data_IF_938657422867
#
_entry.id   IF_938657422867
#
_cell.length_a   1.000
_cell.length_b   1.000
_cell.length_c   1.000
_cell.angle_alpha   90.00
_cell.angle_beta   90.00
_cell.angle_gamma   90.00
#
_symmetry.space_group_name_H-M   'P 1'
#
loop_
_entity.id
_entity.type
_entity.pdbx_description
1 polymer ?
#
# COMPACT_ATOMS: atom_id res chain seq x y z
N UNK A 1 11.95 -20.31 -12.01
CA UNK A 1 12.39 -19.02 -11.41
C UNK A 1 11.61 -18.48 -11.22
N UNK A 2 11.59 -17.04 -10.10
CA UNK A 2 10.59 -16.44 -9.51
C UNK A 2 10.67 -15.39 -10.71
N UNK A 3 8.95 -15.11 -10.54
CA UNK A 3 8.97 -14.07 -11.49
C UNK A 3 8.86 -12.41 -10.21
N UNK A 4 8.51 -11.23 -11.01
CA UNK A 4 8.32 -10.23 -10.11
C UNK A 4 7.93 -10.46 -8.82
N UNK A 5 6.19 -10.62 -9.12
CA UNK A 5 5.07 -11.05 -8.15
C UNK A 5 5.81 -12.27 -7.06
N UNK A 6 6.52 -13.54 -7.61
CA UNK A 6 7.15 -14.25 -6.92
C UNK A 6 8.74 -13.91 -6.27
N UNK A 7 9.24 -13.08 -7.10
CA UNK A 7 9.95 -12.60 -6.23
C UNK A 7 9.93 -11.70 -4.69
N UNK A 8 8.23 -10.78 -4.88
CA UNK A 8 7.88 -10.02 -3.87
C UNK A 8 7.15 -11.18 -3.50
N UNK A 9 6.61 -12.10 -3.49
CA UNK A 9 5.90 -12.74 -2.77
C UNK A 9 6.94 -13.67 -1.95
N UNK A 10 7.84 -14.17 -2.70
CA UNK A 10 9.27 -14.58 -2.02
C UNK A 10 10.09 -13.90 -0.95
N UNK A 11 9.98 -12.76 -1.49
CA UNK A 11 10.84 -11.26 -0.45
C UNK A 11 9.91 -11.75 0.71
N UNK A 12 8.55 -11.07 0.57
CA UNK A 12 7.60 -10.50 1.53
C UNK A 12 7.45 -12.27 2.51
N UNK A 13 7.57 -13.48 2.11
CA UNK A 13 7.29 -14.68 2.77
C UNK A 13 8.81 -15.09 3.09
N UNK A 14 10.18 -14.72 2.49
CA UNK A 14 11.23 -15.02 2.96
C UNK A 14 11.95 -13.73 3.56
N UNK A 15 10.96 -12.95 4.24
CA UNK A 15 10.74 -11.83 5.21
C UNK A 15 11.28 -13.14 6.43
N UNK A 16 12.23 -13.86 6.01
CA UNK A 16 13.02 -13.88 7.68
C UNK A 16 13.62 -12.62 8.08
N UNK A 17 13.71 -12.72 9.07
CA UNK A 17 14.48 -11.25 9.95
C UNK A 17 15.42 -10.79 9.29
N UNK A 18 16.26 -11.77 8.35
CA UNK A 18 17.27 -10.77 7.29
C UNK A 18 16.48 -9.89 6.28
N UNK A 19 15.62 -10.67 5.89
CA UNK A 19 14.88 -9.99 4.70
C UNK A 19 14.12 -8.70 4.97
N UNK A 20 13.29 -8.91 6.33
CA UNK A 20 12.80 -7.72 7.27
C UNK A 20 13.78 -6.61 7.44
N UNK A 21 15.13 -6.94 7.99
CA UNK A 21 15.99 -6.17 8.21
C UNK A 21 16.35 -5.04 6.94
N UNK A 22 16.55 -6.02 5.74
CA UNK A 22 17.36 -5.17 4.18
C UNK A 22 15.75 -4.39 4.10
N UNK A 23 14.78 -4.98 4.01
CA UNK A 23 12.98 -4.03 3.91
C UNK A 23 13.45 -2.81 4.62
N UNK A 24 13.43 -2.95 5.50
CA UNK A 24 13.46 -1.58 6.09
C UNK A 24 14.89 -0.83 5.91
N UNK A 25 16.13 -1.19 6.23
CA UNK A 25 17.41 -0.69 5.68
C UNK A 25 17.36 0.24 4.32
N UNK A 26 17.00 -0.76 3.32
CA UNK A 26 17.56 -0.49 2.00
C UNK A 26 16.25 0.16 1.06
N UNK A 27 15.00 -0.07 1.90
CA UNK A 27 13.54 -0.15 1.22
C UNK A 27 13.02 -0.74 0.09
N UNK A 28 13.94 -1.40 0.00
CA UNK A 28 13.42 -3.05 -1.03
C UNK A 28 13.18 -2.00 -2.68
N UNK A 29 11.96 -2.66 -2.32
CA UNK A 29 11.26 -1.81 -3.85
C UNK A 29 10.58 -0.90 -3.92
N UNK A 30 10.64 -0.25 -2.23
CA UNK A 30 9.79 1.08 -2.20
C UNK A 30 10.55 2.27 -2.64
N UNK A 31 11.76 2.03 -2.28
CA UNK A 31 12.52 3.03 -2.65
C UNK A 31 13.13 3.69 -3.97
N UNK A 32 13.22 2.62 -5.05
CA UNK A 32 13.09 2.86 -6.35
C UNK A 32 11.56 3.66 -6.43
N UNK A 33 10.51 3.05 -6.06
CA UNK A 33 8.79 3.47 -6.61
C UNK A 33 9.04 5.33 -5.94
N UNK A 34 9.41 5.48 -4.93
CA UNK A 34 9.29 6.72 -4.43
C UNK A 34 10.04 7.35 -5.18
N UNK A 35 11.27 7.38 -5.63
CA UNK A 35 11.92 7.71 -6.52
C UNK A 35 11.54 8.05 -7.70
N UNK A 36 11.46 6.86 -8.40
CA UNK A 36 9.83 7.41 -9.74
C UNK A 36 9.05 8.31 -9.66
N UNK A 37 8.04 8.33 -8.37
CA UNK A 37 7.37 9.13 -8.09
C UNK A 37 7.91 10.29 -7.88
N UNK A 38 8.77 10.51 -7.12
CA UNK A 38 9.28 11.99 -7.31
C UNK A 38 9.85 13.27 -8.14
N UNK A 39 10.80 11.77 -9.24
CA UNK A 39 11.18 12.27 -10.50
C UNK A 39 9.80 12.46 -11.69
N UNK A 40 8.63 11.77 -11.04
CA UNK A 40 7.45 12.31 -12.23
C UNK A 40 6.83 13.02 -11.65
N UNK A 41 7.43 14.68 -11.05
CA UNK A 41 6.84 15.61 -10.77
C UNK A 41 5.48 15.59 -10.30
N UNK A 42 4.80 15.29 -9.49
CA UNK A 42 3.54 15.18 -9.12
C UNK A 42 3.49 16.36 -8.25
N UNK A 43 2.71 16.84 -8.48
CA UNK A 43 1.43 18.24 -7.76
C UNK A 43 1.82 18.25 -6.36
N UNK A 44 2.77 18.40 -5.57
CA UNK A 44 2.83 18.69 -4.11
C UNK A 44 1.81 19.51 -3.35
N UNK A 45 1.48 20.38 -4.18
CA UNK A 45 -0.27 21.03 -3.73
C UNK A 45 -1.34 20.42 -3.37
N UNK A 46 -1.43 19.16 -3.39
CA UNK A 46 -2.66 18.46 -3.33
C UNK A 46 -2.70 17.94 -1.78
N UNK A 47 -4.39 18.47 -1.37
CA UNK A 47 -4.44 18.14 0.15
C UNK A 47 -5.17 16.49 0.14
N UNK A 48 -5.21 16.32 1.77
CA UNK A 48 -5.60 14.99 2.09
C UNK A 48 -6.91 14.69 1.40
N UNK A 49 -7.99 15.67 0.96
CA UNK A 49 -9.22 15.19 0.50
C UNK A 49 -8.94 15.10 -0.69
N UNK A 50 -8.00 15.40 -1.69
CA UNK A 50 -7.82 14.98 -3.17
C UNK A 50 -7.08 13.52 -2.71
N UNK A 51 -6.58 13.67 -2.13
CA UNK A 51 -6.14 12.04 -2.02
C UNK A 51 -6.98 10.51 -1.55
N UNK A 52 -8.18 10.96 -0.71
CA UNK A 52 -9.19 10.43 -0.40
C UNK A 52 -10.14 10.49 -1.24
N UNK A 53 -10.59 11.81 -2.23
CA UNK A 53 -11.07 11.62 -3.51
C UNK A 53 -10.52 10.29 -4.26
N UNK A 54 -9.47 10.43 -4.95
CA UNK A 54 -8.30 9.66 -6.05
C UNK A 54 -8.56 8.43 -5.24
N UNK A 55 -8.32 8.10 -4.06
CA UNK A 55 -8.54 6.90 -3.74
C UNK A 55 -10.30 5.96 -3.64
N UNK A 56 -10.88 6.87 -3.48
CA UNK A 56 -12.60 6.64 -4.06
C UNK A 56 -12.68 5.71 -5.38
N UNK A 57 -12.17 7.13 -6.11
CA UNK A 57 -12.24 6.35 -7.82
C UNK A 57 -11.36 5.30 -7.91
N UNK A 58 -10.38 4.86 -7.61
CA UNK A 58 -9.35 3.94 -7.66
C UNK A 58 -10.05 2.77 -7.27
N UNK A 59 -10.85 2.97 -6.18
CA UNK A 59 -12.01 1.68 -5.78
C UNK A 59 -13.00 1.30 -6.41
N UNK A 60 -13.50 2.12 -7.09
CA UNK A 60 -14.67 1.90 -8.28
C UNK A 60 -13.89 1.80 -9.58
N UNK A 61 -12.65 1.56 -10.25
CA UNK A 61 -12.22 1.00 -10.94
C UNK A 61 -11.98 -0.44 -10.15
N UNK A 62 -11.18 -0.56 -9.23
CA UNK A 62 -11.00 -1.82 -9.20
C UNK A 62 -12.42 -3.08 -9.54
N UNK A 63 -13.61 -2.69 -8.40
CA UNK A 63 -14.82 -2.92 -8.76
C UNK A 63 -15.00 -3.37 -10.05
N UNK A 64 -14.75 -2.11 -11.14
CA UNK A 64 -15.35 -2.71 -12.75
C UNK A 64 -14.46 -3.61 -13.53
N UNK A 65 -13.54 -3.63 -12.82
CA UNK A 65 -12.48 -4.14 -13.86
C UNK A 65 -12.63 -5.68 -13.50
N UNK A 66 -12.31 -6.06 -15.08
CA UNK A 66 -13.18 -7.80 -15.07
C UNK A 66 -11.67 -8.25 -15.79
N UNK A 67 -11.05 -7.71 -16.59
CA UNK A 67 -9.50 -8.06 -16.89
C UNK A 67 -8.33 -8.50 -15.84
N UNK A 68 -8.33 -9.58 -15.78
CA UNK A 68 -7.23 -9.70 -14.40
C UNK A 68 -5.78 -9.21 -14.21
N UNK A 69 -5.46 -8.92 -15.85
CA UNK A 69 -3.94 -8.55 -15.42
C UNK A 69 -4.50 -6.66 -14.96
N UNK A 70 -5.66 -6.11 -16.08
CA UNK A 70 -5.89 -4.75 -15.50
C UNK A 70 -6.16 -4.75 -14.34
N UNK A 71 -6.83 -5.43 -13.74
CA UNK A 71 -7.25 -5.69 -12.12
C UNK A 71 -5.70 -5.64 -11.16
N UNK A 72 -4.86 -6.26 -11.90
CA UNK A 72 -3.43 -5.93 -10.61
C UNK A 72 -3.05 -4.47 -11.03
N UNK A 73 -3.13 -4.06 -12.42
CA UNK A 73 -2.26 -2.27 -12.19
C UNK A 73 -3.32 -1.58 -11.17
N UNK A 74 -4.78 -1.85 -11.25
CA UNK A 74 -5.67 -0.99 -10.46
C UNK A 74 -5.36 -1.37 -9.18
N UNK A 75 -5.49 -2.05 -8.48
CA UNK A 75 -4.57 -2.44 -7.26
C UNK A 75 -3.03 -2.05 -7.00
N UNK A 76 -2.22 -1.74 -8.16
CA UNK A 76 -0.92 -1.09 -7.93
C UNK A 76 -1.16 0.43 -8.11
N UNK A 77 -2.04 0.94 -8.59
CA UNK A 77 -2.50 1.79 -8.68
C UNK A 77 -2.68 2.72 -7.13
N UNK A 78 -3.55 1.93 -6.25
CA UNK A 78 -3.83 2.58 -4.85
C UNK A 78 -2.56 2.26 -4.03
N UNK A 79 -1.84 1.80 -4.17
CA UNK A 79 -0.37 1.44 -3.74
C UNK A 79 0.22 2.68 -4.26
N UNK A 80 0.10 3.21 -5.05
CA UNK A 80 0.95 4.59 -6.05
C UNK A 80 -0.28 5.74 -5.05
N UNK A 81 -1.47 5.64 -4.81
CA UNK A 81 -2.20 6.93 -4.62
C UNK A 81 -1.46 7.21 -3.07
N UNK A 82 -1.58 5.77 -2.35
CA UNK A 82 -1.20 6.17 -1.04
C UNK A 82 0.37 6.26 -0.75
N UNK A 83 1.15 6.34 -1.44
CA UNK A 83 2.67 6.73 -1.64
C UNK A 83 2.71 7.80 -1.96
N UNK A 84 2.03 8.32 -3.03
CA UNK A 84 2.18 9.97 -3.34
C UNK A 84 1.38 10.69 -2.26
N UNK A 85 0.36 10.48 -1.37
CA UNK A 85 0.17 11.21 -0.27
C UNK A 85 1.00 10.89 0.68
N UNK A 86 1.95 10.35 1.31
CA UNK A 86 2.34 9.93 2.05
C UNK A 86 4.27 11.01 1.57
N UNK A 87 4.69 10.61 0.45
CA UNK A 87 5.75 11.39 -0.18
C UNK A 87 5.26 13.13 0.25
N UNK A 88 4.29 13.88 0.29
CA UNK A 88 3.37 14.70 0.69
C UNK A 88 3.96 15.32 1.94
N UNK A 89 4.14 14.24 3.06
CA UNK A 89 4.39 14.70 4.68
C UNK A 89 6.03 14.61 4.71
N UNK A 90 6.23 14.19 6.05
CA UNK A 90 7.56 14.04 6.72
C UNK A 90 7.82 12.76 6.58
N UNK A 91 7.40 11.82 6.53
CA UNK A 91 7.21 10.49 6.87
C UNK A 91 8.75 9.91 5.62
N UNK A 92 9.59 9.33 5.72
CA UNK A 92 10.55 8.57 4.77
C UNK A 92 10.32 7.45 4.18
N UNK A 93 10.78 6.99 3.33
CA UNK A 93 10.75 5.75 3.11
C UNK A 93 11.23 4.49 4.00
N UNK A 94 12.18 4.49 4.71
CA UNK A 94 12.24 4.12 5.93
C UNK A 94 11.09 3.51 7.17
N UNK A 95 10.47 4.74 7.05
CA UNK A 95 9.79 4.94 8.15
C UNK A 95 8.53 4.26 7.95
N UNK A 96 8.26 4.36 6.47
CA UNK A 96 7.10 3.67 5.91
C UNK A 96 7.22 2.09 5.56
N UNK A 97 8.24 1.65 5.20
CA UNK A 97 8.71 -0.06 5.58
C UNK A 97 8.53 -0.48 7.02
N UNK A 98 9.56 0.56 7.91
CA UNK A 98 8.97 0.10 9.66
C UNK A 98 7.90 -0.17 9.90
N UNK A 99 6.85 0.96 9.46
CA UNK A 99 5.31 1.34 10.11
C UNK A 99 4.57 -0.38 8.95
N UNK A 100 5.01 -0.45 8.35
CA UNK A 100 4.44 -1.66 7.62
C UNK A 100 4.85 -3.15 8.21
N UNK A 101 5.96 -3.34 8.61
CA UNK A 101 5.87 -4.68 9.01
C UNK A 101 5.69 -4.60 10.24
N UNK A 102 5.20 -3.05 11.11
CA UNK A 102 4.79 -3.62 12.39
C UNK A 102 3.00 -3.50 12.51
N UNK A 103 2.55 -3.28 11.38
CA UNK A 103 1.32 -3.37 10.68
C UNK A 103 0.80 -4.79 10.99
N UNK A 104 1.85 -5.46 10.10
CA UNK A 104 1.67 -6.94 9.30
C UNK A 104 1.31 -7.72 10.62
N UNK A 105 2.68 -7.31 11.75
CA UNK A 105 2.99 -8.28 12.99
C UNK A 105 1.55 -8.09 13.82
N UNK A 106 0.98 -6.90 13.61
CA UNK A 106 -0.17 -6.52 14.64
C UNK A 106 -1.48 -6.94 14.36
N UNK A 107 -1.88 -7.30 12.83
CA UNK A 107 -2.60 -7.58 12.02
C UNK A 107 -2.97 -9.65 12.12
N UNK A 108 -1.71 -9.92 12.27
CA UNK A 108 -1.56 -11.12 12.21
C UNK A 108 -2.61 -12.11 13.01
N UNK A 109 -3.54 -12.98 12.02
CA UNK A 109 -4.59 -13.36 12.87
C UNK A 109 -5.94 -12.91 13.44
N UNK A 110 -6.01 -11.56 13.16
CA UNK A 110 -7.16 -11.28 13.38
C UNK A 110 -8.28 -10.63 12.49
N UNK A 111 -7.79 -11.74 11.36
CA UNK A 111 -8.96 -11.35 9.74
C UNK A 111 -10.38 -11.58 10.65
N UNK A 112 -11.14 -12.19 11.23
CA UNK A 112 -11.88 -11.93 11.99
C UNK A 112 -12.57 -10.61 12.85
N UNK A 113 -11.34 -10.21 13.94
CA UNK A 113 -11.89 -9.37 14.62
C UNK A 113 -12.04 -7.73 13.56
N UNK A 114 -11.44 -7.73 12.69
CA UNK A 114 -10.87 -6.49 11.68
C UNK A 114 -12.71 -6.14 11.28
N UNK A 115 -12.92 -7.29 10.70
CA UNK A 115 -14.46 -7.90 9.69
C UNK A 115 -15.30 -7.59 10.58
N UNK A 116 -15.38 -8.06 12.23
CA UNK A 116 -16.65 -7.67 12.35
C UNK A 116 -16.28 -6.24 13.06
N UNK A 117 -15.51 -5.48 13.02
CA UNK A 117 -15.07 -3.86 13.00
C UNK A 117 -15.57 -3.39 12.11
N UNK A 118 -15.56 -3.49 11.03
CA UNK A 118 -15.77 -3.26 9.52
C UNK A 118 -17.23 -3.06 9.64
N UNK A 119 -18.03 -4.24 9.62
CA UNK A 119 -19.57 -4.21 10.21
C UNK A 119 -19.98 -3.20 11.01
N UNK A 120 -19.54 -3.08 12.24
CA UNK A 120 -19.96 -2.70 12.90
C UNK A 120 -20.14 -0.57 12.66
N UNK A 121 -18.93 -0.51 11.74
CA UNK A 121 -18.75 0.37 11.13
C UNK A 121 -19.97 1.45 9.81
N UNK A 122 -20.09 0.12 9.31
CA UNK A 122 -21.20 0.19 8.32
C UNK A 122 -22.03 -0.04 8.99
N UNK A 123 -22.59 -0.55 9.95
CA UNK A 123 -23.97 -0.18 10.57
C UNK A 123 -24.33 1.00 11.11
N UNK A 124 -23.00 1.45 11.82
CA UNK A 124 -23.13 2.90 11.99
C UNK A 124 -23.50 3.83 11.66
N UNK A 125 -22.74 4.06 9.90
CA UNK A 125 -22.81 4.67 9.35
C UNK A 125 -24.30 5.06 8.45
N UNK A 126 -25.32 3.21 9.06
CA UNK A 126 -26.82 3.37 8.12
C UNK A 126 -27.67 4.19 9.39
N UNK A 127 -27.32 3.95 10.33
CA UNK A 127 -27.83 4.83 11.62
C UNK A 127 -28.01 6.54 11.60
#
# INVERSE_FOLDING_TARGET
MVKVLDRFAAWLGSLSSDKIYIFGKDFGVLQPLWNAWREAEFEDCMDADYFKDVLKHQIKEIESETEQGRLWDEWIDVICVALNYLRTTSITPENIGKAAVKRAIRYKGKTKEIQEKYKEMENGERN
#
